data_IF_544163067282
#
_entry.id   IF_544163067282
#
_cell.length_a   1.000
_cell.length_b   1.000
_cell.length_c   1.000
_cell.angle_alpha   90.00
_cell.angle_beta   90.00
_cell.angle_gamma   90.00
#
_symmetry.space_group_name_H-M   'P 1'
#
loop_
_entity.id
_entity.type
_entity.pdbx_description
1 polymer ?
#
# COMPACT_ATOMS: atom_id res chain seq x y z
N UNK A 1 22.94 0.76 -11.50
CA UNK A 1 21.87 1.25 -12.58
C UNK A 1 20.19 0.63 -11.69
N UNK A 2 19.97 -0.88 -11.41
CA UNK A 2 18.94 -1.59 -11.58
C UNK A 2 18.69 -1.27 -10.00
N UNK A 3 19.12 -1.13 -8.88
CA UNK A 3 19.06 -0.85 -7.46
C UNK A 3 17.61 0.69 -7.72
N UNK A 4 17.85 1.63 -8.37
CA UNK A 4 16.63 2.72 -8.43
C UNK A 4 16.02 2.34 -8.95
N UNK A 5 15.64 1.80 -10.02
CA UNK A 5 14.62 1.48 -10.47
C UNK A 5 13.84 0.50 -10.45
N UNK A 6 13.90 -0.53 -9.39
CA UNK A 6 13.81 -0.74 -8.24
C UNK A 6 12.39 -0.26 -6.99
N UNK A 7 13.02 0.68 -6.88
CA UNK A 7 13.11 1.59 -5.78
C UNK A 7 11.71 2.62 -6.45
N UNK A 8 11.89 3.03 -7.56
CA UNK A 8 10.97 3.74 -8.52
C UNK A 8 9.75 2.91 -8.58
N UNK A 9 10.08 1.74 -9.14
CA UNK A 9 9.04 0.55 -9.32
C UNK A 9 7.65 0.61 -7.73
N UNK A 10 8.81 0.18 -6.78
CA UNK A 10 8.45 -0.02 -5.48
C UNK A 10 7.51 1.45 -4.89
N UNK A 11 8.21 2.27 -4.92
CA UNK A 11 7.54 3.53 -4.89
C UNK A 11 6.07 4.04 -5.46
N UNK A 12 6.06 3.73 -6.70
CA UNK A 12 5.17 3.91 -8.13
C UNK A 12 4.37 2.72 -7.18
N UNK A 13 4.29 1.53 -6.98
CA UNK A 13 3.59 0.40 -6.39
C UNK A 13 2.70 0.88 -5.48
N UNK A 14 3.32 1.28 -4.08
CA UNK A 14 3.01 1.67 -3.06
C UNK A 14 2.18 3.18 -2.69
N UNK A 15 2.17 3.58 -4.07
CA UNK A 15 1.24 4.64 -4.01
C UNK A 15 -0.08 4.05 -4.57
N UNK A 16 0.23 3.27 -5.82
CA UNK A 16 -0.98 3.29 -6.29
C UNK A 16 -1.86 1.89 -5.19
N UNK A 17 -0.97 1.22 -4.24
CA UNK A 17 -1.35 0.83 -2.95
C UNK A 17 -2.00 1.67 -2.18
N UNK A 18 -1.65 2.85 -1.69
CA UNK A 18 -2.34 3.78 -0.76
C UNK A 18 -2.81 4.11 -1.33
N UNK A 19 -3.13 4.51 -2.63
CA UNK A 19 -4.88 5.26 -3.25
C UNK A 19 -5.57 3.81 -3.12
N UNK A 20 -5.45 2.98 -2.86
CA UNK A 20 -6.53 1.75 -3.04
C UNK A 20 -6.85 1.51 -1.99
N UNK A 21 -6.32 1.89 -0.74
CA UNK A 21 -6.41 1.89 0.73
C UNK A 21 -7.91 3.24 0.98
N UNK A 22 -7.36 3.80 0.33
CA UNK A 22 -8.12 5.27 0.57
C UNK A 22 -9.50 5.13 -0.32
N UNK A 23 -9.54 4.74 -1.69
CA UNK A 23 -10.80 4.27 -2.22
C UNK A 23 -11.33 3.22 -1.69
N UNK A 24 -10.94 2.11 -1.19
CA UNK A 24 -11.72 1.00 -0.23
C UNK A 24 -12.37 1.34 0.80
N UNK A 25 -11.47 2.78 1.82
CA UNK A 25 -12.05 3.20 2.98
C UNK A 25 -13.04 3.99 2.24
N UNK A 26 -13.66 4.52 1.43
CA UNK A 26 -14.49 5.41 0.89
C UNK A 26 -15.80 4.73 0.58
N UNK A 27 -15.16 3.74 0.01
CA UNK A 27 -16.29 2.55 -0.68
C UNK A 27 -17.06 1.59 0.62
N UNK A 28 -16.30 1.29 1.54
CA UNK A 28 -16.70 0.63 3.13
C UNK A 28 -17.98 1.78 3.64
N UNK A 29 -17.22 3.09 3.59
CA UNK A 29 -17.99 4.26 4.33
C UNK A 29 -19.37 4.61 3.53
N UNK A 30 -19.14 4.61 2.51
CA UNK A 30 -20.06 4.86 1.57
C UNK A 30 -21.15 3.67 1.53
N UNK A 31 -21.13 2.18 2.15
CA UNK A 31 -21.54 1.19 1.96
C UNK A 31 -21.71 0.54 3.05
N UNK A 32 -21.98 1.76 4.36
CA UNK A 32 -22.99 1.58 5.57
C UNK A 32 -21.90 0.53 6.44
N UNK A 33 -20.65 0.21 5.81
CA UNK A 33 -20.09 -1.02 6.56
C UNK A 33 -19.21 -0.20 7.93
N UNK A 34 -18.83 1.08 7.15
CA UNK A 34 -17.83 1.52 8.38
C UNK A 34 -18.60 2.08 9.55
N UNK A 35 -19.95 2.60 9.52
CA UNK A 35 -20.44 2.88 10.51
C UNK A 35 -20.76 1.46 11.91
N UNK A 36 -20.78 0.51 11.51
CA UNK A 36 -20.67 -0.92 11.93
C UNK A 36 -19.54 -1.19 12.78
N UNK A 37 -18.30 -0.69 12.38
CA UNK A 37 -17.09 -0.29 12.72
C UNK A 37 -16.47 0.37 13.31
N UNK A 38 -17.76 1.68 13.91
CA UNK A 38 -17.49 2.42 15.00
C UNK A 38 -16.64 4.24 13.88
N UNK A 39 -16.68 3.39 12.68
CA UNK A 39 -15.96 4.79 11.60
C UNK A 39 -17.21 5.67 11.46
N UNK A 40 -18.12 6.86 11.68
CA UNK A 40 -18.54 7.56 11.78
C UNK A 40 -18.46 8.18 11.01
N UNK A 41 -17.27 8.83 10.12
CA UNK A 41 -16.49 10.12 9.49
C UNK A 41 -16.29 9.33 8.50
N UNK A 42 -16.30 9.97 7.11
CA UNK A 42 -15.52 9.64 5.89
C UNK A 42 -14.18 10.19 5.94
N UNK A 43 -13.31 9.38 5.24
CA UNK A 43 -11.84 10.06 5.03
C UNK A 43 -12.20 10.75 4.03
N UNK A 44 -11.81 12.42 5.12
CA UNK A 44 -11.63 13.66 3.95
C UNK A 44 -10.67 13.23 2.32
N UNK A 45 -11.11 14.05 1.55
CA UNK A 45 -10.46 13.97 0.22
C UNK A 45 -9.36 14.71 0.38
N UNK A 46 -9.42 16.16 1.11
CA UNK A 46 -8.62 17.13 1.29
C UNK A 46 -7.28 17.03 2.23
N UNK A 47 -6.17 17.66 1.82
CA UNK A 47 -4.81 17.16 2.13
C UNK A 47 -5.31 17.98 3.71
N UNK A 48 -4.76 17.04 5.17
CA UNK A 48 -3.10 16.68 5.09
C UNK A 48 -4.08 15.03 4.77
N UNK A 49 -5.55 14.49 4.80
CA UNK A 49 -5.64 13.20 5.33
C UNK A 49 -5.37 12.19 3.72
N UNK A 50 -5.60 12.59 2.58
CA UNK A 50 -5.63 11.70 1.75
C UNK A 50 -3.46 11.51 0.75
N UNK A 51 -2.54 12.96 1.90
CA UNK A 51 -1.50 12.85 1.40
C UNK A 51 -1.08 12.09 2.33
N UNK A 52 -0.97 11.68 3.43
CA UNK A 52 -0.29 10.75 4.28
C UNK A 52 -0.50 9.02 3.95
N UNK A 53 -1.88 8.55 3.67
CA UNK A 53 -1.57 7.30 3.16
C UNK A 53 -1.40 6.75 1.64
N UNK A 54 -1.09 7.87 0.68
CA UNK A 54 -0.32 7.78 -0.27
C UNK A 54 1.20 8.16 -0.02
N UNK A 55 1.85 8.79 0.60
CA UNK A 55 2.86 9.51 0.76
C UNK A 55 3.58 7.87 1.25
N UNK A 56 3.00 7.55 2.50
CA UNK A 56 3.28 6.37 3.57
C UNK A 56 3.56 5.26 2.74
N UNK A 57 2.28 5.41 1.87
CA UNK A 57 2.04 4.13 1.27
C UNK A 57 3.31 3.84 -0.20
N UNK A 58 3.58 4.67 -0.74
CA UNK A 58 5.26 4.78 -1.09
C UNK A 58 6.24 4.78 -0.59
N UNK A 59 6.44 4.97 0.10
CA UNK A 59 7.54 4.64 1.35
C UNK A 59 7.56 3.37 1.59
N UNK A 60 6.68 2.72 2.03
CA UNK A 60 6.37 1.45 2.29
C UNK A 60 6.76 0.32 0.59
N UNK A 61 6.32 1.08 -0.14
CA UNK A 61 6.83 0.31 -1.50
C UNK A 61 7.97 0.04 -2.09
N UNK A 62 9.17 0.75 -1.49
CA UNK A 62 10.21 0.73 -2.13
C UNK A 62 10.98 -0.32 -1.08
N UNK A 63 10.74 -1.00 0.13
CA UNK A 63 11.37 -2.16 0.38
C UNK A 63 10.93 -3.24 -0.39
N UNK A 64 9.43 -2.85 -0.43
CA UNK A 64 9.16 -4.31 -1.65
C UNK A 64 9.41 -4.32 -3.07
N UNK A 65 9.75 -2.93 -3.65
CA UNK A 65 10.24 -3.04 -4.74
C UNK A 65 11.55 -3.90 -5.15
N UNK A 66 12.21 -3.48 -3.71
CA UNK A 66 13.63 -3.88 -3.80
C UNK A 66 13.91 -5.65 -3.02
N UNK A 67 12.72 -6.00 -3.18
CA UNK A 67 12.50 -7.28 -2.77
C UNK A 67 11.68 -8.56 -3.75
N UNK A 68 11.25 -7.67 -5.24
CA UNK A 68 10.37 -7.83 -6.04
C UNK A 68 11.69 -8.23 -6.86
N UNK A 69 12.52 -8.12 -7.01
CA UNK A 69 14.03 -8.64 -7.63
C UNK A 69 14.19 -10.23 -7.39
N UNK A 70 14.44 -10.73 -6.22
CA UNK A 70 14.39 -11.47 -5.53
C UNK A 70 13.42 -12.87 -5.80
N UNK A 71 12.38 -12.17 -5.60
CA UNK A 71 10.97 -13.52 -5.48
C UNK A 71 10.05 -13.21 -6.60
N UNK A 72 10.36 -13.68 -7.73
CA UNK A 72 9.72 -13.86 -8.46
C UNK A 72 8.35 -15.21 -8.87
N UNK A 73 8.69 -16.11 -7.88
CA UNK A 73 7.76 -17.37 -7.35
C UNK A 73 7.17 -16.64 -6.50
N UNK A 74 6.07 -16.03 -6.52
CA UNK A 74 5.15 -16.01 -4.99
C UNK A 74 4.61 -14.54 -5.21
N UNK A 75 5.67 -13.53 -5.91
CA UNK A 75 5.37 -12.09 -5.83
C UNK A 75 3.40 -11.88 -5.13
N UNK A 76 2.65 -12.42 -5.60
CA UNK A 76 1.22 -12.14 -4.74
C UNK A 76 1.22 -12.46 -3.55
N UNK A 77 1.85 -13.60 -2.65
CA UNK A 77 1.58 -13.84 -1.97
C UNK A 77 2.48 -12.95 -0.63
N UNK A 78 3.81 -13.08 -1.45
CA UNK A 78 4.49 -12.13 -0.51
C UNK A 78 4.06 -10.23 -0.30
N UNK A 79 3.21 -10.11 -1.48
CA UNK A 79 2.04 -8.90 -1.24
C UNK A 79 1.20 -9.01 -0.60
N UNK A 80 0.57 -10.16 -0.42
CA UNK A 80 -0.02 -9.84 0.74
C UNK A 80 -0.29 -10.26 1.71
N UNK A 81 1.10 -10.63 2.27
CA UNK A 81 1.94 -10.63 3.32
C UNK A 81 2.60 -9.31 3.49
N UNK A 82 2.46 -8.50 2.51
CA UNK A 82 3.60 -7.19 2.71
C UNK A 82 2.90 -6.27 3.43
N UNK A 83 1.40 -6.42 3.34
CA UNK A 83 0.39 -5.29 3.67
C UNK A 83 0.53 -5.18 5.08
N UNK A 84 0.75 -6.54 6.01
CA UNK A 84 1.28 -6.55 7.65
C UNK A 84 2.39 -5.08 8.08
N UNK A 85 2.86 -4.73 7.25
CA UNK A 85 4.36 -4.18 7.48
C UNK A 85 3.83 -2.70 7.42
N UNK A 86 3.22 -1.96 6.79
CA UNK A 86 2.51 -0.76 7.36
C UNK A 86 1.24 -0.21 8.09
N UNK A 87 0.55 -1.74 7.70
CA UNK A 87 -0.12 -2.07 9.09
C UNK A 87 0.25 -1.57 10.65
N UNK A 88 1.74 -2.67 10.63
CA UNK A 88 2.26 -2.53 12.13
C UNK A 88 3.37 -1.27 12.31
N UNK A 89 3.07 -0.64 11.22
CA UNK A 89 3.50 0.68 11.29
C UNK A 89 2.53 1.94 12.03
N UNK A 90 1.35 1.42 11.25
CA UNK A 90 0.05 1.96 11.91
C UNK A 90 -0.18 1.61 13.28
N UNK A 91 -0.16 0.67 13.46
CA UNK A 91 -0.50 0.05 15.22
C UNK A 91 0.64 0.55 16.42
N UNK A 92 1.96 0.21 15.85
CA UNK A 92 3.07 0.40 16.78
C UNK A 92 3.42 1.87 16.72
N UNK A 93 2.87 3.20 15.62
CA UNK A 93 3.65 4.00 15.74
C UNK A 93 2.77 5.12 15.61
N UNK A 94 1.70 4.96 14.84
CA UNK A 94 0.57 6.12 14.54
C UNK A 94 -0.26 5.87 15.49
N UNK A 95 -0.48 5.03 15.82
CA UNK A 95 -1.80 4.46 16.88
C UNK A 95 -1.59 5.55 18.02
N UNK A 96 -0.36 4.94 18.70
CA UNK A 96 -0.17 5.57 19.80
C UNK A 96 0.24 7.13 19.58
N UNK A 97 0.75 7.47 18.59
CA UNK A 97 1.06 9.02 18.35
C UNK A 97 -0.06 9.59 17.90
N UNK A 98 -1.52 9.14 17.81
CA UNK A 98 -2.76 9.82 17.26
C UNK A 98 -3.42 9.92 19.15
N UNK A 99 -2.97 9.12 20.03
CA UNK A 99 -3.50 8.56 21.20
C UNK A 99 -4.60 7.54 20.96
N UNK A 100 -4.44 6.53 20.44
CA UNK A 100 -5.49 5.90 19.95
C UNK A 100 -4.60 4.48 21.21
N UNK A 101 -3.44 4.43 21.51
CA UNK A 101 -2.67 3.61 22.36
C UNK A 101 -2.36 2.26 20.85
N UNK A 102 -1.43 1.31 21.41
CA UNK A 102 -1.41 0.13 20.79
C UNK A 102 -2.46 -0.64 20.04
N UNK A 103 -2.07 -1.10 18.97
CA UNK A 103 -3.31 -1.30 17.87
C UNK A 103 -4.35 -0.74 17.76
N UNK A 104 -5.05 0.63 18.01
CA UNK A 104 -5.78 1.79 18.11
C UNK A 104 -6.82 0.72 18.96
N UNK A 105 -6.21 -0.03 20.35
CA UNK A 105 -7.34 -0.30 20.61
C UNK A 105 -7.90 0.74 21.80
N UNK A 106 -7.43 1.71 22.06
CA UNK A 106 -8.35 2.71 22.46
C UNK A 106 -9.69 3.59 21.90
N UNK A 107 -9.81 3.25 20.50
CA UNK A 107 -10.76 2.85 19.56
C UNK A 107 -11.75 1.72 19.30
N UNK A 108 -11.52 0.74 20.41
CA UNK A 108 -12.20 -0.45 19.92
C UNK A 108 -11.89 -1.87 19.25
N UNK A 109 -11.85 -2.74 19.55
CA UNK A 109 -11.58 -4.01 18.76
C UNK A 109 -11.68 -4.24 17.76
N UNK A 110 -13.26 -3.59 17.17
CA UNK A 110 -13.69 -3.73 15.47
C UNK A 110 -12.87 -2.24 15.28
N UNK A 111 -12.36 -1.52 15.58
CA UNK A 111 -11.68 -0.27 14.67
C UNK A 111 -10.34 -0.62 14.33
N UNK A 112 -9.79 -1.57 15.32
CA UNK A 112 -8.37 -2.49 14.83
C UNK A 112 -8.85 -3.55 13.66
N UNK A 113 -9.86 -4.07 13.84
CA UNK A 113 -10.60 -4.98 12.60
C UNK A 113 -10.42 -4.28 11.04
N UNK A 114 -11.27 -2.94 11.20
CA UNK A 114 -11.23 -2.02 10.36
C UNK A 114 -9.96 -1.40 9.64
N UNK A 115 -9.34 -1.53 10.31
CA UNK A 115 -7.78 -1.03 9.72
C UNK A 115 -6.96 -2.39 9.22
N UNK A 116 -7.41 -3.30 9.51
CA UNK A 116 -6.47 -4.28 8.87
C UNK A 116 -7.53 -4.50 7.79
N UNK A 117 -8.50 -4.57 7.43
CA UNK A 117 -9.73 -5.15 6.04
C UNK A 117 -9.17 -3.80 5.41
N UNK A 118 -9.48 -2.48 5.87
CA UNK A 118 -9.02 -1.39 4.62
C UNK A 118 -7.96 -1.23 4.24
N UNK A 119 -6.68 -1.60 4.98
CA UNK A 119 -5.19 -2.00 4.44
C UNK A 119 -5.15 -3.37 3.64
N UNK A 120 -5.88 -4.31 3.68
CA UNK A 120 -6.03 -5.62 2.66
C UNK A 120 -5.39 -5.85 1.41
N UNK A 121 -6.53 -4.52 0.34
CA UNK A 121 -5.77 -4.51 -0.57
C UNK A 121 -4.45 -3.28 -0.99
N UNK A 122 -4.08 -2.70 -0.61
CA UNK A 122 -2.38 -2.11 -0.18
C UNK A 122 -1.61 -3.66 -0.91
N UNK A 123 -1.39 -4.59 -0.37
CA UNK A 123 -0.24 -5.17 -0.55
C UNK A 123 -0.84 -5.80 -1.81
N UNK A 124 -1.99 -6.47 -2.17
CA UNK A 124 -2.05 -7.04 -3.84
C UNK A 124 -2.03 -5.93 -4.67
N UNK A 125 -2.45 -5.04 -4.85
CA UNK A 125 -2.65 -3.48 -5.69
C UNK A 125 -0.83 -3.12 -5.50
N UNK A 126 -0.11 -3.14 -4.59
CA UNK A 126 1.00 -2.40 -4.50
C UNK A 126 2.34 -3.51 -5.34
N UNK A 127 2.09 -4.86 -5.37
CA UNK A 127 2.46 -6.02 -6.29
C UNK A 127 1.93 -6.26 -7.53
N UNK A 128 0.85 -6.21 -8.04
CA UNK A 128 0.37 -5.94 -9.25
C UNK A 128 1.06 -4.70 -10.00
N UNK A 129 0.83 -3.89 -9.76
CA UNK A 129 1.49 -2.06 -10.57
C UNK A 129 2.87 -2.23 -10.40
N UNK A 130 3.99 -2.87 -9.73
CA UNK A 130 5.21 -3.46 -9.23
C UNK A 130 5.25 -3.78 -10.34
N UNK A 131 4.89 -4.67 -10.54
CA UNK A 131 5.22 -6.34 -11.24
C UNK A 131 5.20 -5.69 -13.00
N UNK A 132 4.13 -5.13 -12.96
CA UNK A 132 3.20 -4.53 -14.52
C UNK A 132 4.40 -3.52 -15.03
N UNK A 133 4.66 -2.66 -14.11
CA UNK A 133 5.99 -1.69 -14.57
C UNK A 133 7.22 -2.11 -14.51
N UNK A 134 7.40 -3.45 -13.97
CA UNK A 134 9.00 -3.83 -14.18
C UNK A 134 8.77 -4.47 -15.31
N UNK A 135 7.69 -5.19 -16.05
CA UNK A 135 7.16 -5.87 -16.59
C UNK A 135 7.84 -4.98 -18.34
N UNK A 136 7.03 -4.08 -18.30
CA UNK A 136 6.94 -2.72 -19.36
C UNK A 136 8.41 -2.36 -19.51
N UNK A 137 8.83 -1.88 -18.28
CA UNK A 137 10.66 -1.44 -18.36
C UNK A 137 11.57 -2.66 -19.18
N UNK A 138 11.11 -3.59 -18.58
CA UNK A 138 11.60 -4.75 -19.61
C UNK A 138 11.81 -4.63 -21.62
N UNK A 139 10.58 -4.55 -21.54
CA UNK A 139 9.95 -4.37 -22.84
C UNK A 139 10.86 -3.69 -23.86
N UNK A 140 11.14 -2.04 -22.91
CA UNK A 140 11.99 -0.75 -23.61
C UNK A 140 13.55 -1.32 -23.85
N UNK A 141 14.06 -2.02 -23.13
CA UNK A 141 15.63 -2.53 -23.12
C UNK A 141 15.36 -3.64 -24.14
N UNK A 142 14.66 -4.12 -23.98
CA UNK A 142 14.86 -5.50 -25.45
C UNK A 142 14.79 -4.46 -26.61
N UNK A 143 14.12 -3.73 -26.56
CA UNK A 143 13.56 -2.94 -28.08
C UNK A 143 14.77 -2.30 -28.77
N UNK A 144 15.16 -1.37 -27.85
CA UNK A 144 16.29 -0.38 -27.99
C UNK A 144 17.28 -1.32 -28.59
N UNK A 145 17.69 -2.23 -28.15
CA UNK A 145 19.24 -3.11 -28.19
C UNK A 145 18.48 -3.72 -29.83
N UNK A 146 17.81 -3.78 -30.61
CA UNK A 146 17.41 -4.53 -31.46
C UNK A 146 17.65 -3.51 -32.98
N UNK A 147 17.33 -2.26 -32.65
CA UNK A 147 17.05 -0.87 -33.08
C UNK A 147 18.53 -0.53 -33.40
N UNK A 148 19.56 -1.65 -33.29
CA UNK A 148 20.95 -0.82 -33.40
C UNK A 148 21.28 -1.77 -34.52
N UNK A 149 20.57 -2.55 -35.69
CA UNK A 149 21.49 -2.93 -36.73
C UNK A 149 21.04 -2.43 -37.91
#
# INVERSE_FOLDING_TARGET
MELRRFAAYGFLGGVAGGASVVLFSLFLFHSGISSRFGVESALNIGPPDIYRPLFWGGLWGIPFGMMMGKLRDGVYIYGFMYFLAPVMGLFLIFSPLHGTGFFALGKGVLFTLYLLLVNMPYGIVTAAVAKWVSADGRHDIRSGMTNQH
#
